data_IF_852394482381
#
_entry.id   IF_852394482381
#
_cell.length_a   1.000
_cell.length_b   1.000
_cell.length_c   1.000
_cell.angle_alpha   90.00
_cell.angle_beta   90.00
_cell.angle_gamma   90.00
#
_symmetry.space_group_name_H-M   'P 1'
#
loop_
_entity.id
_entity.type
_entity.pdbx_description
1 polymer ?
#
# COMPACT_ATOMS: atom_id res chain seq x y z
N UNK A 1 5.66 -9.64 -5.40
CA UNK A 1 5.52 -9.36 -6.78
C UNK A 1 4.14 -9.53 -7.55
N UNK A 2 3.49 -11.23 -7.19
CA UNK A 2 2.23 -11.35 -7.27
C UNK A 2 1.03 -10.43 -6.35
N UNK A 3 0.26 -10.36 -6.75
CA UNK A 3 -0.79 -10.49 -5.90
C UNK A 3 -1.85 -11.08 -5.26
N UNK A 4 -1.97 -12.19 -6.14
CA UNK A 4 -2.68 -13.64 -5.81
C UNK A 4 -1.91 -15.20 -6.17
N UNK A 5 -1.94 -15.77 -5.34
CA UNK A 5 -1.52 -17.07 -5.20
C UNK A 5 -1.45 -17.82 -6.53
N UNK A 6 -1.34 -18.76 -7.59
CA UNK A 6 -1.57 -19.49 -8.21
C UNK A 6 -3.12 -20.34 -7.82
N UNK A 7 -3.10 -20.77 -7.16
CA UNK A 7 -4.11 -21.33 -6.72
C UNK A 7 -5.58 -20.88 -5.91
N UNK A 8 -5.20 -19.15 -6.02
CA UNK A 8 -6.28 -17.58 -5.96
C UNK A 8 -6.30 -17.80 -4.31
N UNK A 9 -5.46 -18.35 -3.52
CA UNK A 9 -5.35 -18.15 -2.13
C UNK A 9 -4.54 -16.48 -2.13
N UNK A 10 -4.16 -16.29 -1.23
CA UNK A 10 -3.44 -14.79 -0.73
C UNK A 10 -1.92 -15.30 -0.22
N UNK A 11 -1.06 -14.57 -0.33
CA UNK A 11 -0.01 -15.26 0.22
C UNK A 11 0.06 -14.01 1.46
N UNK A 12 0.56 -14.99 2.95
CA UNK A 12 0.43 -14.54 4.18
C UNK A 12 2.14 -14.49 4.64
N UNK A 13 1.98 -13.71 6.01
CA UNK A 13 3.27 -13.96 6.45
C UNK A 13 3.61 -15.17 7.45
N UNK A 14 4.40 -15.89 7.37
CA UNK A 14 4.26 -17.27 7.83
C UNK A 14 3.77 -17.48 9.20
N UNK A 15 4.57 -16.08 9.66
CA UNK A 15 5.58 -16.50 10.80
C UNK A 15 5.52 -14.93 11.98
N UNK A 16 4.10 -14.48 11.88
CA UNK A 16 3.91 -13.36 12.54
C UNK A 16 4.47 -13.08 14.38
N UNK A 17 3.88 -14.61 14.61
CA UNK A 17 4.43 -14.48 15.94
C UNK A 17 6.17 -14.85 16.44
N UNK A 18 6.61 -14.85 15.19
CA UNK A 18 8.34 -15.06 15.20
C UNK A 18 9.12 -13.84 15.42
N UNK A 19 8.37 -12.53 14.83
CA UNK A 19 8.46 -11.38 14.25
C UNK A 19 9.26 -10.93 15.99
N UNK A 20 10.28 -10.46 16.06
CA UNK A 20 10.97 -9.48 16.80
C UNK A 20 10.72 -8.23 16.76
N UNK A 21 10.36 -7.50 17.56
CA UNK A 21 10.27 -5.96 17.28
C UNK A 21 10.79 -5.66 18.94
N UNK A 22 11.46 -4.78 19.10
CA UNK A 22 11.46 -3.86 20.66
C UNK A 22 10.37 -3.03 20.51
N UNK A 23 9.55 -2.78 21.37
CA UNK A 23 8.48 -2.53 21.22
C UNK A 23 8.22 -0.72 21.73
N UNK A 24 9.12 -1.26 23.29
CA UNK A 24 9.52 -0.10 23.88
C UNK A 24 10.33 1.07 23.38
N UNK A 25 11.19 1.09 22.56
CA UNK A 25 12.34 1.68 21.50
C UNK A 25 11.76 1.87 20.15
N UNK A 26 11.03 1.42 19.71
CA UNK A 26 10.09 1.58 18.47
C UNK A 26 9.24 2.58 19.04
N UNK A 27 7.88 3.07 20.13
CA UNK A 27 7.37 3.56 20.17
C UNK A 27 7.62 5.45 20.74
N UNK A 28 9.41 4.89 20.87
CA UNK A 28 10.12 6.56 21.12
C UNK A 28 10.55 6.92 19.74
N UNK A 29 10.37 6.50 18.55
CA UNK A 29 10.77 6.81 16.92
C UNK A 29 9.82 7.88 16.46
N UNK A 30 10.71 8.22 15.76
CA UNK A 30 10.28 9.40 14.78
C UNK A 30 9.40 7.80 13.99
N UNK A 31 8.79 8.82 12.84
CA UNK A 31 7.41 7.73 11.95
C UNK A 31 8.05 7.29 10.93
N UNK A 32 9.19 8.09 10.06
CA UNK A 32 10.02 7.10 9.63
C UNK A 32 10.88 5.66 10.18
N UNK A 33 11.39 6.63 10.86
CA UNK A 33 12.19 5.68 11.69
C UNK A 33 11.77 4.58 12.41
N UNK A 34 10.65 4.82 12.74
CA UNK A 34 9.33 3.44 13.29
C UNK A 34 9.03 2.79 11.90
N UNK A 35 8.66 3.40 10.88
CA UNK A 35 7.98 2.29 9.58
C UNK A 35 9.45 1.84 8.87
N UNK A 36 10.25 1.93 9.06
CA UNK A 36 11.66 1.72 8.85
C UNK A 36 11.99 0.06 9.94
N UNK A 37 11.73 0.32 11.06
CA UNK A 37 12.07 -1.05 11.95
C UNK A 37 10.83 -1.94 12.12
N UNK A 38 9.43 -1.01 11.62
CA UNK A 38 8.12 -2.18 11.68
C UNK A 38 8.42 -2.90 10.44
N UNK A 39 9.06 -2.18 9.33
CA UNK A 39 8.48 -3.22 8.38
C UNK A 39 9.79 -3.65 7.58
N UNK A 40 11.09 -3.90 8.30
CA UNK A 40 12.09 -4.33 7.61
C UNK A 40 11.96 -5.68 9.12
N UNK A 41 11.39 -5.86 10.52
CA UNK A 41 10.90 -6.77 10.70
C UNK A 41 9.83 -7.77 10.23
N UNK A 42 9.47 -7.08 9.10
CA UNK A 42 7.81 -7.85 9.00
C UNK A 42 8.32 -8.38 7.33
N UNK A 43 9.31 -7.75 6.58
CA UNK A 43 9.79 -7.85 5.26
C UNK A 43 10.76 -8.22 5.38
N UNK A 44 11.75 -9.24 5.97
CA UNK A 44 12.97 -9.44 6.15
C UNK A 44 13.59 -9.48 5.20
N UNK A 45 13.45 -9.91 4.20
CA UNK A 45 13.82 -10.16 2.69
C UNK A 45 14.39 -8.50 2.43
N UNK A 46 13.99 -7.48 2.94
CA UNK A 46 15.02 -6.02 2.98
C UNK A 46 15.91 -6.21 4.01
N UNK A 47 16.70 -5.71 3.92
CA UNK A 47 17.45 -4.68 5.08
C UNK A 47 16.85 -3.67 5.65
N UNK A 48 17.73 -3.26 6.59
CA UNK A 48 17.36 -1.97 7.32
C UNK A 48 17.77 -0.91 6.55
N UNK A 49 19.13 -1.19 6.17
CA UNK A 49 19.26 0.03 5.23
C UNK A 49 18.74 0.29 3.98
N UNK A 50 18.43 -1.02 2.82
CA UNK A 50 17.34 -0.83 1.84
C UNK A 50 15.95 -0.73 2.38
N UNK A 51 15.60 -1.04 3.59
CA UNK A 51 14.47 -0.33 3.83
C UNK A 51 14.37 1.31 4.03
N UNK A 52 15.53 1.64 4.71
CA UNK A 52 15.14 2.69 4.85
C UNK A 52 15.25 3.77 3.55
N UNK A 53 16.16 3.39 2.71
CA UNK A 53 15.94 4.18 1.48
C UNK A 53 14.41 3.52 0.78
N UNK A 54 13.48 2.88 1.23
CA UNK A 54 12.27 2.73 0.48
C UNK A 54 11.41 3.47 1.27
N UNK A 55 11.52 3.30 2.21
CA UNK A 55 10.35 4.61 3.68
C UNK A 55 10.94 6.14 3.48
N UNK A 56 12.05 6.56 3.60
CA UNK A 56 12.23 7.85 2.88
C UNK A 56 11.71 8.09 1.58
N UNK A 57 11.90 7.28 0.34
CA UNK A 57 11.41 7.61 -1.03
C UNK A 57 9.77 7.40 -1.10
N UNK A 58 9.05 6.53 -0.10
CA UNK A 58 7.69 6.36 -0.11
C UNK A 58 7.21 7.57 0.52
N UNK A 59 7.64 8.60 1.71
CA UNK A 59 7.32 9.41 2.08
C UNK A 59 7.32 10.66 2.62
N UNK A 60 9.19 11.01 2.89
CA UNK A 60 9.31 11.86 2.81
C UNK A 60 9.01 13.53 2.07
N UNK A 61 8.42 13.87 2.55
CA UNK A 61 7.73 15.01 2.26
C UNK A 61 6.73 15.18 0.94
N UNK A 62 6.03 13.89 0.91
CA UNK A 62 4.85 13.65 0.54
C UNK A 62 3.55 13.65 1.21
N UNK A 63 3.50 13.84 2.68
CA UNK A 63 2.59 14.03 3.40
C UNK A 63 2.14 15.25 4.11
N UNK A 64 1.61 15.96 4.73
CA UNK A 64 1.25 17.44 4.82
C UNK A 64 1.83 17.54 6.22
N UNK A 65 2.26 16.27 7.19
CA UNK A 65 2.84 16.90 8.09
C UNK A 65 4.13 15.70 8.33
N UNK A 66 5.48 15.38 8.77
CA UNK A 66 6.47 14.53 9.41
C UNK A 66 6.33 13.48 10.18
N UNK A 67 5.04 13.29 10.73
CA UNK A 67 4.08 12.29 11.42
C UNK A 67 3.36 11.09 10.39
N UNK A 68 3.06 11.73 9.66
CA UNK A 68 2.30 11.29 8.29
C UNK A 68 0.96 10.90 8.71
N UNK A 69 0.30 10.27 10.14
CA UNK A 69 -0.64 10.06 10.52
C UNK A 69 -0.62 10.32 12.22
N UNK A 70 -0.92 11.49 12.37
CA UNK A 70 -0.74 12.31 13.83
C UNK A 70 -1.80 11.85 14.18
N UNK A 71 -1.81 11.33 15.65
CA UNK A 71 -3.01 11.04 16.00
C UNK A 71 -3.56 12.85 17.66
N UNK A 72 -4.24 12.86 16.78
CA UNK A 72 -4.69 14.69 17.61
C UNK A 72 -5.87 14.62 18.96
N UNK A 73 -5.86 15.00 20.12
CA UNK A 73 -6.95 15.58 21.01
C UNK A 73 -7.90 16.31 19.81
N UNK A 74 -9.14 15.80 20.61
CA UNK A 74 -11.01 16.33 20.01
C UNK A 74 -11.61 16.09 21.47
N UNK A 75 -11.64 17.23 22.28
CA UNK A 75 -11.96 17.21 23.82
C UNK A 75 -11.41 15.74 24.53
N UNK A 76 -12.19 14.45 24.59
CA UNK A 76 -11.87 13.35 25.79
C UNK A 76 -11.68 12.64 24.53
N UNK A 77 -11.57 12.75 22.72
CA UNK A 77 -11.44 11.82 22.26
C UNK A 77 -10.24 11.97 21.39
N UNK A 78 -9.40 10.61 21.00
CA UNK A 78 -8.39 10.97 20.07
C UNK A 78 -8.61 10.61 18.26
N UNK A 79 -8.59 11.26 17.65
CA UNK A 79 -8.60 10.81 16.49
C UNK A 79 -6.92 11.03 15.69
N UNK A 80 -7.44 9.79 15.27
CA UNK A 80 -6.11 9.14 14.33
C UNK A 80 -6.34 10.18 12.61
N UNK A 81 -5.42 11.31 12.48
CA UNK A 81 -5.59 11.73 11.50
C UNK A 81 -5.13 11.28 9.91
N UNK A 82 -6.00 9.94 9.41
CA UNK A 82 -5.31 9.70 8.23
C UNK A 82 -5.64 9.95 6.60
N UNK A 83 -6.01 11.41 6.34
CA UNK A 83 -5.88 12.06 5.14
C UNK A 83 -5.24 13.03 5.07
N UNK A 84 -3.79 13.06 5.86
CA UNK A 84 -2.91 13.65 5.54
C UNK A 84 -1.88 13.37 4.29
N UNK A 85 -1.96 12.54 3.94
CA UNK A 85 -1.11 12.06 2.49
C UNK A 85 -1.81 12.70 0.83
N UNK A 86 -1.34 12.41 0.03
CA UNK A 86 -1.53 12.91 -0.85
C UNK A 86 -2.46 13.25 -1.88
N UNK A 87 -3.58 11.90 -1.53
CA UNK A 87 -4.83 11.74 -1.58
C UNK A 87 -6.08 12.28 -0.82
N UNK A 88 -5.65 12.13 0.29
CA UNK A 88 -6.62 12.35 1.83
C UNK A 88 -7.12 11.25 1.78
N UNK A 89 -6.47 9.94 1.70
CA UNK A 89 -7.34 8.48 1.59
C UNK A 89 -6.44 7.92 2.66
N UNK A 90 -6.54 6.92 3.62
CA UNK A 90 -5.58 6.11 4.55
C UNK A 90 -5.23 5.36 3.99
N UNK A 91 -5.14 5.03 2.36
CA UNK A 91 -4.33 3.81 2.11
C UNK A 91 -3.27 5.00 1.31
N UNK A 92 -3.08 5.74 1.48
CA UNK A 92 -1.64 6.66 1.09
C UNK A 92 -0.50 6.18 1.75
N UNK A 93 -0.82 5.35 2.70
CA UNK A 93 0.87 5.29 3.77
C UNK A 93 1.18 3.95 2.84
N UNK A 94 0.04 2.98 2.73
CA UNK A 94 0.39 1.64 1.76
C UNK A 94 0.42 1.46 0.55
N UNK A 95 -0.07 2.61 -0.33
CA UNK A 95 0.66 3.01 -1.76
C UNK A 95 1.78 3.91 -1.98
N UNK A 96 1.57 4.60 -1.31
CA UNK A 96 3.08 5.51 -1.41
C UNK A 96 4.22 3.90 -1.77
N UNK A 97 4.61 3.17 -0.67
CA UNK A 97 5.12 2.45 -0.10
C UNK A 97 5.11 1.26 -1.12
N UNK A 98 4.43 0.62 -1.88
CA UNK A 98 3.74 -0.65 -2.57
C UNK A 98 4.87 -0.62 -3.79
N UNK A 99 4.73 0.57 -4.54
CA UNK A 99 5.97 0.68 -5.67
C UNK A 99 7.34 0.84 -5.84
N UNK A 100 7.47 1.22 -4.37
CA UNK A 100 8.97 0.66 -3.75
C UNK A 100 9.58 -0.21 -3.39
N UNK A 101 8.67 -1.11 -2.72
CA UNK A 101 8.50 -2.42 -2.45
C UNK A 101 8.79 -3.08 -3.36
N UNK A 102 8.12 -3.04 -4.70
CA UNK A 102 7.61 -3.83 -6.01
C UNK A 102 8.84 -3.47 -6.54
N UNK A 103 9.03 -2.71 -6.98
CA UNK A 103 10.62 -2.01 -7.50
C UNK A 103 11.96 -2.99 -7.08
N UNK A 104 12.38 -2.68 -5.95
CA UNK A 104 13.15 -3.35 -4.98
C UNK A 104 13.04 -4.68 -5.07
N UNK A 105 11.91 -5.45 -4.96
CA UNK A 105 11.37 -7.23 -5.15
C UNK A 105 11.88 -7.25 -6.41
N UNK A 106 11.64 -6.52 -7.92
CA UNK A 106 11.46 -6.78 -9.08
C UNK A 106 13.48 -6.79 -9.17
N UNK A 107 13.98 -6.17 -8.68
CA UNK A 107 15.89 -5.77 -8.81
C UNK A 107 16.38 -7.35 -8.19
N UNK A 108 15.38 -7.23 -7.10
CA UNK A 108 16.13 -8.79 -5.86
C UNK A 108 16.12 -10.46 -6.89
N UNK A 109 14.61 -10.41 -6.99
CA UNK A 109 14.61 -11.13 -7.99
C UNK A 109 14.97 -11.83 -9.07
N UNK A 110 15.43 -10.54 -9.88
CA UNK A 110 16.03 -10.26 -11.18
C UNK A 110 14.71 -10.31 -12.65
N UNK A 111 14.23 -10.28 -11.76
CA UNK A 111 12.96 -9.89 -13.04
C UNK A 111 12.46 -8.92 -13.52
N UNK A 112 13.11 -8.51 -15.16
CA UNK A 112 12.99 -8.00 -16.05
C UNK A 112 11.64 -7.62 -16.25
N UNK A 113 10.37 -8.27 -16.27
CA UNK A 113 8.86 -8.50 -16.96
C UNK A 113 8.94 -6.47 -16.32
N UNK A 114 7.90 -5.81 -17.11
CA UNK A 114 6.95 -5.01 -16.80
C UNK A 114 6.16 -5.50 -16.02
N UNK A 115 5.98 -4.70 -15.10
CA UNK A 115 5.34 -4.95 -13.81
C UNK A 115 3.30 -4.11 -13.54
N UNK A 116 2.24 -4.92 -14.74
CA UNK A 116 0.84 -4.07 -15.13
C UNK A 116 0.28 -4.31 -13.88
N UNK A 117 -0.41 -3.39 -12.89
CA UNK A 117 -1.45 -3.56 -12.08
C UNK A 117 -2.91 -3.69 -12.17
N UNK A 118 -3.25 -4.19 -11.99
CA UNK A 118 -5.16 -4.11 -12.56
C UNK A 118 -5.52 -3.69 -11.09
N UNK A 119 -6.68 -2.79 -10.95
CA UNK A 119 -7.00 -2.31 -9.64
C UNK A 119 -8.66 -1.83 -9.89
N UNK A 120 -9.47 -3.15 -9.47
CA UNK A 120 -10.86 -2.20 -8.95
C UNK A 120 -11.04 -1.47 -8.05
N UNK A 121 -11.55 -0.35 -7.93
CA UNK A 121 -11.93 0.51 -7.03
C UNK A 121 -13.33 1.28 -6.58
N UNK A 122 -13.70 1.39 -5.70
CA UNK A 122 -14.84 2.59 -5.37
C UNK A 122 -14.70 3.61 -5.39
N UNK A 123 -13.58 3.98 -5.42
CA UNK A 123 -13.18 5.40 -5.57
C UNK A 123 -11.66 5.83 -4.86
N UNK A 124 -11.40 5.58 -3.74
CA UNK A 124 -10.27 5.64 -3.02
C UNK A 124 -9.08 4.88 -3.34
N UNK A 125 -8.98 3.89 -3.56
CA UNK A 125 -7.80 2.90 -3.62
C UNK A 125 -7.57 3.03 -5.45
N UNK A 126 -8.11 3.25 -6.36
CA UNK A 126 -8.11 3.88 -7.58
C UNK A 126 -7.09 5.16 -7.46
N UNK A 127 -7.54 6.18 -6.89
CA UNK A 127 -6.72 7.31 -6.99
C UNK A 127 -5.79 7.49 -5.95
N UNK A 128 -5.50 6.76 -4.92
CA UNK A 128 -4.14 6.50 -4.17
C UNK A 128 -3.03 5.75 -5.07
N UNK A 129 -3.77 5.12 -5.67
CA UNK A 129 -2.69 3.38 -6.40
C UNK A 129 -2.04 4.29 -7.42
N UNK A 130 -2.91 5.28 -8.61
CA UNK A 130 -2.40 6.18 -9.32
C UNK A 130 -1.09 6.93 -8.87
N UNK A 131 -2.01 7.93 -7.85
CA UNK A 131 -0.59 8.34 -7.42
C UNK A 131 0.53 7.93 -6.78
N UNK A 132 0.53 6.51 -6.24
CA UNK A 132 1.81 5.70 -5.79
C UNK A 132 2.51 5.45 -6.46
N UNK A 133 2.22 4.94 -7.90
CA UNK A 133 2.66 4.46 -9.36
C UNK A 133 2.73 5.42 -10.18
N UNK A 134 2.54 6.72 -9.67
CA UNK A 134 2.84 7.70 -11.30
C UNK A 134 4.24 7.40 -11.88
N UNK A 135 4.45 7.47 -12.84
CA UNK A 135 6.02 7.29 -13.41
C UNK A 135 7.19 6.71 -12.43
N UNK A 136 6.61 5.61 -11.98
CA UNK A 136 7.40 4.55 -11.34
C UNK A 136 7.96 3.27 -12.48
N UNK A 137 9.24 3.51 -12.61
CA UNK A 137 9.77 2.83 -14.00
C UNK A 137 9.47 1.31 -13.42
N UNK A 138 9.34 0.58 -14.61
CA UNK A 138 9.02 -0.65 -14.63
C UNK A 138 7.46 -1.16 -14.27
N UNK A 139 6.98 0.00 -13.74
CA UNK A 139 5.12 -0.43 -13.62
C UNK A 139 4.46 0.42 -15.01
N UNK A 140 3.60 -0.25 -14.82
CA UNK A 140 1.64 0.37 -15.24
C UNK A 140 0.56 -0.16 -14.30
N UNK A 141 -0.18 0.89 -14.40
CA UNK A 141 -1.41 0.45 -13.45
C UNK A 141 -2.39 1.18 -14.82
N UNK A 142 -3.27 0.08 -14.51
CA UNK A 142 -5.36 0.50 -15.12
C UNK A 142 -6.09 -0.05 -13.94
N UNK A 143 -6.64 1.42 -13.87
CA UNK A 143 -7.86 1.18 -12.80
C UNK A 143 -8.74 1.29 -13.77
N UNK A 144 -9.98 0.15 -12.98
CA UNK A 144 -11.63 0.18 -12.86
C UNK A 144 -11.90 1.01 -12.23
N UNK A 145 -13.22 1.43 -12.10
CA UNK A 145 -14.38 1.97 -11.57
C UNK A 145 -15.86 2.02 -12.16
N UNK A 146 -16.41 1.85 -11.21
CA UNK A 146 -17.98 1.43 -11.96
C UNK A 146 -18.24 3.22 -12.15
N UNK A 147 -19.16 2.58 -13.33
CA UNK A 147 -19.26 4.46 -14.00
C UNK A 147 -20.84 4.60 -13.28
N UNK A 148 -21.01 5.88 -13.31
CA UNK A 148 -21.32 6.30 -12.35
C UNK A 148 -21.85 5.72 -10.49
N UNK A 149 -20.88 5.02 -10.09
CA UNK A 149 -20.72 4.25 -8.83
C UNK A 149 -19.83 4.81 -7.77
N UNK A 150 -18.95 5.95 -8.08
CA UNK A 150 -17.67 6.54 -7.23
C UNK A 150 -18.23 8.45 -7.06
N UNK A 151 -18.17 9.01 -6.26
CA UNK A 151 -18.61 10.49 -6.00
C UNK A 151 -17.63 11.30 -7.45
N UNK A 152 -18.49 12.37 -7.65
CA UNK A 152 -17.88 13.25 -8.84
C UNK A 152 -16.54 13.86 -8.61
N UNK A 153 -16.09 13.73 -7.13
CA UNK A 153 -14.69 14.21 -6.52
C UNK A 153 -13.74 12.86 -7.10
N UNK A 154 -14.17 12.11 -6.56
CA UNK A 154 -13.16 10.79 -7.14
C UNK A 154 -13.12 10.72 -8.25
N UNK A 155 -14.20 10.51 -9.18
CA UNK A 155 -13.80 10.28 -10.01
C UNK A 155 -13.15 11.29 -11.11
N UNK A 156 -13.21 12.74 -10.71
CA UNK A 156 -12.42 13.75 -11.08
C UNK A 156 -11.18 13.44 -11.02
N UNK A 157 -10.66 12.60 -9.48
CA UNK A 157 -9.38 12.83 -9.07
C UNK A 157 -8.67 11.79 -9.81
N UNK A 158 -9.40 10.94 -10.61
CA UNK A 158 -8.87 9.57 -11.04
C UNK A 158 -8.51 10.29 -12.87
N UNK A 159 -9.44 10.99 -13.05
CA UNK A 159 -9.14 11.38 -14.15
C UNK A 159 -8.79 12.18 -14.72
N UNK A 160 -8.11 13.02 -13.31
CA UNK A 160 -6.95 14.26 -13.93
C UNK A 160 -5.70 13.41 -13.62
N UNK A 161 -5.41 12.35 -13.17
CA UNK A 161 -4.17 11.93 -12.47
C UNK A 161 -3.35 11.77 -13.33
N UNK A 162 -2.47 12.69 -13.49
CA UNK A 162 -1.12 13.04 -14.44
C UNK A 162 0.19 11.73 -14.50
N UNK A 163 0.11 11.13 -15.53
CA UNK A 163 1.52 10.26 -15.40
C UNK A 163 1.57 9.42 -17.08
N UNK A 164 2.39 8.92 -16.96
CA UNK A 164 2.96 8.23 -18.55
C UNK A 164 2.17 6.80 -18.63
N UNK A 165 2.28 6.33 -17.23
CA UNK A 165 2.08 4.79 -16.40
C UNK A 165 1.21 4.18 -16.32
N UNK A 166 0.00 5.42 -16.21
CA UNK A 166 -1.40 5.34 -15.43
C UNK A 166 -2.40 5.33 -16.33
N UNK A 167 -3.81 4.81 -16.39
CA UNK A 167 -4.83 4.74 -16.88
C UNK A 167 -5.67 4.29 -16.13
N UNK A 168 -7.00 5.07 -16.33
CA UNK A 168 -8.46 5.05 -15.77
C UNK A 168 -9.52 4.39 -16.60
N UNK A 169 -10.22 3.43 -16.28
CA UNK A 169 -10.96 2.55 -17.29
C UNK A 169 -12.54 2.69 -16.38
N UNK A 170 -13.69 3.61 -16.90
CA UNK A 170 -15.11 3.23 -16.83
C UNK A 170 -15.75 1.88 -16.97
N UNK A 171 -16.10 1.23 -16.15
CA UNK A 171 -17.12 -0.03 -16.30
C UNK A 171 -18.64 0.16 -15.88
N UNK A 172 -19.29 -0.08 -17.35
CA UNK A 172 -20.65 -0.41 -16.81
C UNK A 172 -21.01 -1.39 -15.97
N UNK A 173 -21.13 -1.03 -14.92
CA UNK A 173 -21.69 -2.22 -13.72
C UNK A 173 -21.31 -1.44 -12.27
N UNK A 174 -21.49 -2.54 -11.04
CA UNK A 174 -20.96 -2.14 -10.26
C UNK A 174 -19.80 -2.28 -9.60
N UNK A 175 -18.98 -1.97 -8.65
CA UNK A 175 -17.91 -2.31 -7.96
C UNK A 175 -17.60 -4.04 -8.13
N UNK A 176 -18.48 -4.62 -7.55
CA UNK A 176 -18.45 -6.49 -7.69
C UNK A 176 -18.00 -6.79 -9.20
N UNK A 177 -18.65 -5.95 -10.10
CA UNK A 177 -18.73 -5.99 -11.56
C UNK A 177 -17.09 -6.05 -11.67
N UNK A 178 -16.78 -4.95 -11.35
CA UNK A 178 -15.15 -4.52 -11.28
C UNK A 178 -13.99 -5.51 -11.04
N UNK A 179 -14.29 -5.83 -9.66
CA UNK A 179 -13.80 -6.33 -9.03
C UNK A 179 -13.63 -8.08 -9.62
N UNK A 180 -14.53 -8.48 -9.59
CA UNK A 180 -14.85 -9.93 -10.49
C UNK A 180 -14.18 -9.62 -12.05
N UNK A 181 -14.37 -9.18 -12.45
CA UNK A 181 -13.66 -8.90 -13.95
C UNK A 181 -11.75 -8.69 -13.82
N UNK A 182 -11.39 -8.09 -12.60
CA UNK A 182 -10.35 -8.42 -12.64
C UNK A 182 -9.82 -9.47 -12.12
N UNK A 183 -10.46 -10.29 -11.08
CA UNK A 183 -10.19 -11.49 -11.07
C UNK A 183 -10.34 -12.38 -12.03
N UNK A 184 -11.35 -12.25 -13.06
CA UNK A 184 -11.19 -13.04 -14.41
C UNK A 184 -9.93 -12.84 -15.28
N UNK A 185 -9.78 -11.54 -15.18
CA UNK A 185 -8.75 -11.13 -16.34
C UNK A 185 -7.41 -12.32 -15.91
N UNK A 186 -7.42 -12.06 -14.21
CA UNK A 186 -5.52 -13.02 -13.64
C UNK A 186 -6.02 -14.14 -14.29
N UNK A 187 -7.24 -15.11 -13.96
CA UNK A 187 -7.61 -16.15 -14.27
C UNK A 187 -7.53 -16.32 -15.64
N UNK A 188 -7.72 -15.63 -16.51
CA UNK A 188 -7.58 -15.94 -17.84
C UNK A 188 -5.89 -15.98 -17.99
N UNK A 189 -5.45 -14.90 -18.16
CA UNK A 189 -4.14 -14.66 -18.23
C UNK A 189 -3.13 -15.85 -17.73
N UNK A 190 -3.42 -16.54 -16.71
CA UNK A 190 -2.67 -17.75 -16.18
C UNK A 190 -2.88 -18.77 -16.84
N UNK A 191 -4.25 -19.30 -16.55
CA UNK A 191 -4.56 -20.17 -17.87
C UNK A 191 -4.49 -20.35 -19.20
N UNK A 192 -4.58 -19.15 -20.01
CA UNK A 192 -4.35 -19.29 -21.36
C UNK A 192 -2.58 -18.67 -21.75
N UNK A 193 -2.20 -18.77 -20.47
CA UNK A 193 -0.56 -18.01 -20.77
C UNK A 193 -0.51 -16.77 -21.87
N UNK A 194 -1.19 -15.83 -21.57
CA UNK A 194 -1.24 -14.66 -22.53
C UNK A 194 -0.40 -14.01 -22.18
N UNK A 195 0.37 -13.53 -21.12
CA UNK A 195 1.94 -12.49 -20.93
C UNK A 195 2.66 -13.55 -21.18
N UNK A 196 3.23 -15.40 -21.42
CA UNK A 196 4.42 -15.45 -21.44
C UNK A 196 4.83 -15.20 -22.54
N UNK A 197 6.47 -15.09 -22.48
CA UNK A 197 7.40 -14.23 -23.11
C UNK A 197 7.15 -12.45 -23.53
N UNK A 198 6.15 -12.17 -23.40
CA UNK A 198 5.51 -10.57 -23.46
C UNK A 198 6.17 -9.48 -22.85
N UNK A 199 7.13 -9.92 -21.57
CA UNK A 199 7.99 -9.24 -21.01
C UNK A 199 6.94 -8.46 -19.93
N UNK A 200 5.85 -8.86 -19.53
CA UNK A 200 4.92 -8.34 -18.65
C UNK A 200 4.19 -9.33 -17.85
N UNK A 201 4.25 -8.96 -16.88
CA UNK A 201 3.83 -9.57 -14.87
C UNK A 201 2.65 -9.03 -14.60
N UNK A 202 0.94 -9.84 -14.44
CA UNK A 202 0.04 -8.49 -13.80
C UNK A 202 0.49 -8.82 -12.00
N UNK A 203 -0.07 -7.80 -11.59
CA UNK A 203 -0.10 -7.55 -9.82
C UNK A 203 -1.02 -6.86 -9.73
N UNK A 204 -1.64 -6.61 -8.49
CA UNK A 204 -2.74 -5.82 -7.77
C UNK A 204 -2.59 -4.46 -6.84
N UNK A 205 -2.94 -3.83 -6.34
CA UNK A 205 -2.79 -2.96 -5.84
C UNK A 205 -3.90 -2.78 -4.56
N UNK A 206 -4.86 -4.07 -4.72
CA UNK A 206 -6.09 -4.23 -3.99
C UNK A 206 -5.36 -5.35 -2.56
N UNK A 207 -6.28 -5.21 -1.92
CA UNK A 207 -6.00 -5.51 -0.49
C UNK A 207 -5.55 -7.26 -0.44
N UNK A 208 -5.58 -7.81 -1.88
CA UNK A 208 -5.52 -9.54 -1.54
C UNK A 208 -3.78 -9.18 -2.38
N UNK A 209 -2.82 -8.12 -1.95
CA UNK A 209 -1.59 -8.04 -1.98
C UNK A 209 -1.18 -7.59 -0.84
N UNK A 210 0.27 -8.54 -0.17
CA UNK A 210 0.18 -8.40 1.20
C UNK A 210 1.19 -7.17 1.49
N UNK A 211 1.52 -6.65 0.54
CA UNK A 211 2.96 -5.49 0.10
C UNK A 211 1.66 -4.25 0.00
N UNK A 212 0.17 -4.40 0.27
CA UNK A 212 -0.37 -3.48 0.24
C UNK A 212 -0.99 -3.34 2.05
N UNK A 213 -0.90 -4.34 2.55
CA UNK A 213 -1.38 -4.28 3.82
C UNK A 213 -0.46 -4.25 5.24
N UNK A 214 1.23 -4.57 4.72
CA UNK A 214 2.03 -4.64 5.58
C UNK A 214 2.20 -2.66 6.24
N UNK A 215 2.64 -1.92 5.00
CA UNK A 215 2.56 -1.02 5.41
C UNK A 215 1.64 -0.15 6.52
N UNK A 216 0.07 -0.33 6.30
CA UNK A 216 -0.58 0.31 7.05
C UNK A 216 -0.79 -0.26 9.02
N UNK A 217 0.08 -0.98 9.05
CA UNK A 217 0.62 -1.38 10.04
C UNK A 217 1.43 -0.58 10.93
N UNK A 218 1.88 0.04 9.90
CA UNK A 218 3.12 1.61 10.68
C UNK A 218 1.92 2.97 11.48
N UNK A 219 1.01 2.65 10.97
CA UNK A 219 -0.06 3.86 11.76
C UNK A 219 -0.57 3.12 13.10
N UNK A 220 -1.22 2.21 12.93
CA UNK A 220 -1.66 1.26 14.48
C UNK A 220 -0.16 1.94 15.44
N UNK A 221 0.80 1.46 15.03
CA UNK A 221 1.71 2.09 15.92
C UNK A 221 2.16 3.65 16.01
N UNK A 222 1.94 4.10 15.36
CA UNK A 222 2.12 5.74 15.39
C UNK A 222 0.59 5.82 16.40
N UNK A 223 -0.35 5.35 16.23
CA UNK A 223 -1.91 5.91 17.05
C UNK A 223 -1.03 5.53 18.54
N UNK A 224 -1.02 4.56 18.74
CA UNK A 224 -0.37 4.17 19.82
C UNK A 224 0.51 4.62 20.69
N UNK A 225 1.79 4.62 20.01
CA UNK A 225 2.93 5.96 20.42
C UNK A 225 2.61 7.17 20.88
N UNK A 226 1.34 8.00 20.06
CA UNK A 226 1.10 9.12 20.49
C UNK A 226 0.04 9.56 21.43
N UNK A 227 -0.98 8.22 21.53
CA UNK A 227 -1.81 7.96 22.86
C UNK A 227 -0.76 7.86 24.28
N UNK A 228 0.15 6.66 24.15
CA UNK A 228 1.41 6.86 25.25
C UNK A 228 1.77 8.27 25.46
N UNK A 229 1.80 9.24 24.35
CA UNK A 229 2.71 10.44 24.71
C UNK A 229 1.91 11.00 25.26
N UNK A 230 0.31 11.43 25.03
CA UNK A 230 -0.59 12.34 25.43
C UNK A 230 -0.97 11.54 26.85
N UNK A 231 -0.06 10.10 27.23
CA UNK A 231 -1.04 9.97 28.95
C UNK A 231 -2.12 9.25 29.30
N UNK A 232 -2.74 8.76 27.44
CA UNK A 232 -4.12 8.40 27.11
C UNK A 232 -3.69 6.59 27.93
N UNK A 233 -3.01 6.03 27.35
CA UNK A 233 -2.25 4.77 27.68
C UNK A 233 -1.26 4.14 28.00
N UNK A 234 -1.26 3.91 28.90
CA UNK A 234 0.11 2.99 29.41
C UNK A 234 1.05 2.23 28.89
N UNK A 235 2.46 2.36 28.03
CA UNK A 235 2.76 1.20 27.08
C UNK A 235 3.01 -0.05 28.06
N UNK A 236 2.21 -0.99 27.17
CA UNK A 236 2.26 -2.10 28.23
C UNK A 236 3.73 -2.77 27.79
N UNK A 237 4.66 -3.29 28.86
CA UNK A 237 5.69 -4.04 28.63
C UNK A 237 4.72 -5.66 29.08
N UNK A 238 4.91 -6.24 27.98
CA UNK A 238 4.57 -8.09 27.52
C UNK A 238 6.31 -9.00 27.74
N UNK A 239 6.54 -8.61 29.51
CA UNK A 239 7.58 -9.93 29.63
C UNK A 239 6.82 -10.96 29.38
N UNK A 240 7.28 -12.04 28.24
CA UNK A 240 6.80 -13.26 28.74
C UNK A 240 8.55 -14.18 27.76
#
# INVERSE_FOLDING_TARGET
LQGLAPDGGLYTMPSLAQVKLDWQAVLQLDTLSMAREILAALLPSYDKEEMNKLVHAAYAGKFETSDLTPTVSVGEDAVLELFRGPTSAFKDVALSMLPRLMTAAREKCGVEDEILILTATSGDTGKAAMAGFQDVPGTKIIVFYPYGGVSAVQQRQMESQLGRNVCVCAVRGNFDDAQTGVKEIFAAVERQKLLEGKGVRLSSANSINIGRLAPQVVYYFRAYADLCRMGRVKAVSYTH
#
